data_IF_020382513265
#
_entry.id   IF_020382513265
#
_cell.length_a   1.000
_cell.length_b   1.000
_cell.length_c   1.000
_cell.angle_alpha   90.00
_cell.angle_beta   90.00
_cell.angle_gamma   90.00
#
_symmetry.space_group_name_H-M   'P 1'
#
loop_
_entity.id
_entity.type
_entity.pdbx_description
1 polymer ?
#
# COMPACT_ATOMS: atom_id res chain seq x y z
N UNK A 1 -32.48 -4.78 19.81
CA UNK A 1 -30.46 -4.62 19.60
C UNK A 1 -30.30 -2.52 18.37
N UNK A 2 -30.40 -1.86 19.39
CA UNK A 2 -30.02 -0.74 18.45
C UNK A 2 -29.10 -0.19 17.67
N UNK A 3 -29.46 -0.11 16.65
CA UNK A 3 -28.73 0.16 15.07
C UNK A 3 -27.77 0.92 15.08
N UNK A 4 -27.73 1.75 16.23
CA UNK A 4 -26.35 2.58 16.51
C UNK A 4 -25.11 1.61 16.55
N UNK A 5 -25.21 0.19 17.17
CA UNK A 5 -24.84 -1.04 17.96
C UNK A 5 -24.08 -1.70 16.76
N UNK A 6 -24.75 -1.62 15.74
CA UNK A 6 -24.39 -2.49 14.04
C UNK A 6 -23.67 -1.54 13.57
N UNK A 7 -24.13 -0.48 12.76
CA UNK A 7 -23.12 0.45 12.50
C UNK A 7 -21.79 0.56 13.12
N UNK A 8 -22.12 0.67 14.30
CA UNK A 8 -20.42 0.58 15.10
C UNK A 8 -19.45 -0.44 14.80
N UNK A 9 -19.96 -1.26 14.93
CA UNK A 9 -19.95 -2.70 14.65
C UNK A 9 -18.54 -3.32 12.75
N UNK A 10 -19.95 -2.73 12.23
CA UNK A 10 -19.36 -2.85 10.54
C UNK A 10 -18.72 -1.77 10.53
N UNK A 11 -18.37 -0.16 10.86
CA UNK A 11 -17.23 0.40 11.01
C UNK A 11 -16.12 -0.10 11.54
N UNK A 12 -16.18 -0.90 12.62
CA UNK A 12 -14.82 -1.17 13.65
C UNK A 12 -14.37 -2.32 12.80
N UNK A 13 -15.55 -3.44 11.74
CA UNK A 13 -14.82 -4.70 10.66
C UNK A 13 -13.90 -3.47 9.46
N UNK A 14 -14.17 -2.72 9.20
CA UNK A 14 -14.39 -1.94 8.07
C UNK A 14 -12.52 -1.25 8.10
N UNK A 15 -12.48 -0.98 9.46
CA UNK A 15 -11.24 -0.35 10.10
C UNK A 15 -10.09 -1.63 10.26
N UNK A 16 -10.86 -3.15 10.75
CA UNK A 16 -9.81 -3.79 10.75
C UNK A 16 -9.15 -4.46 8.86
N UNK A 17 -10.10 -4.18 8.34
CA UNK A 17 -10.09 -4.56 6.77
C UNK A 17 -8.42 -3.65 6.21
N UNK A 18 -9.23 -2.32 6.48
CA UNK A 18 -8.16 -1.27 6.03
C UNK A 18 -6.84 -1.63 6.57
N UNK A 19 -6.95 -1.72 7.86
CA UNK A 19 -5.64 -2.25 8.69
C UNK A 19 -4.95 -3.09 7.81
N UNK A 20 -5.36 -3.93 7.55
CA UNK A 20 -4.72 -5.04 6.87
C UNK A 20 -4.34 -4.97 5.84
N UNK A 21 -5.38 -4.21 4.84
CA UNK A 21 -4.46 -3.83 3.34
C UNK A 21 -3.17 -2.84 3.63
N UNK A 22 -3.22 -2.12 4.23
CA UNK A 22 -2.30 -0.87 4.68
C UNK A 22 -1.11 -1.83 5.39
N UNK A 23 -0.99 -2.98 5.89
CA UNK A 23 0.12 -3.60 6.24
C UNK A 23 0.56 -4.80 5.65
N UNK A 24 -0.50 -5.10 4.48
CA UNK A 24 0.56 -5.40 3.09
C UNK A 24 1.01 -4.89 2.37
N UNK A 25 0.68 -3.52 2.31
CA UNK A 25 1.32 -2.45 1.50
C UNK A 25 2.30 -2.08 1.95
N UNK A 26 2.65 -2.03 3.30
CA UNK A 26 4.39 -2.05 4.13
C UNK A 26 4.74 -3.30 3.83
N UNK A 27 4.32 -4.73 3.98
CA UNK A 27 5.44 -5.59 3.78
C UNK A 27 5.65 -5.47 2.33
N UNK A 28 5.17 -5.42 1.17
CA UNK A 28 5.75 -5.13 0.04
C UNK A 28 6.27 -4.11 -0.27
N UNK A 29 6.37 -3.06 0.07
CA UNK A 29 7.33 -1.63 0.22
C UNK A 29 8.46 -2.50 0.55
N UNK A 30 8.54 -2.72 2.08
CA UNK A 30 9.84 -3.49 2.47
C UNK A 30 10.46 -4.47 1.91
N UNK A 31 9.70 -5.46 1.54
CA UNK A 31 10.11 -6.43 0.38
C UNK A 31 10.97 -5.64 -1.06
N UNK A 32 10.49 -5.05 -1.78
CA UNK A 32 10.91 -4.15 -2.56
C UNK A 32 12.25 -3.52 -2.62
N UNK A 33 12.09 -2.82 -1.24
CA UNK A 33 13.52 -2.03 -0.67
C UNK A 33 14.52 -2.98 -0.67
N UNK A 34 14.13 -4.32 -0.44
CA UNK A 34 15.70 -5.12 0.32
C UNK A 34 15.75 -5.75 -1.36
N UNK A 35 15.08 -6.16 -1.88
CA UNK A 35 15.02 -7.12 -3.41
C UNK A 35 15.50 -5.88 -4.80
N UNK A 36 15.89 -5.00 -4.25
CA UNK A 36 15.98 -3.88 -5.09
C UNK A 36 14.43 -4.01 -6.46
N UNK A 37 13.58 -4.40 -6.23
CA UNK A 37 12.74 -4.64 -7.12
C UNK A 37 11.53 -3.19 -7.52
N UNK A 38 11.09 -2.67 -8.33
CA UNK A 38 10.62 -1.31 -8.57
C UNK A 38 8.85 -1.48 -8.46
N UNK A 39 8.21 -1.08 -7.50
CA UNK A 39 6.67 -1.22 -7.70
C UNK A 39 5.77 0.24 -8.77
N UNK A 40 5.27 -0.40 -9.03
CA UNK A 40 4.87 0.78 -10.58
C UNK A 40 3.36 0.81 -10.23
N UNK A 41 1.99 1.51 -10.66
CA UNK A 41 1.16 1.54 -10.78
C UNK A 41 0.55 0.92 -12.33
N UNK A 42 -0.55 0.01 -12.62
CA UNK A 42 -1.04 -0.75 -13.28
C UNK A 42 -0.95 0.12 -14.61
N UNK A 43 -1.21 1.64 -14.50
CA UNK A 43 -1.25 1.87 -15.90
C UNK A 43 0.35 2.26 -16.59
N UNK A 44 1.69 2.24 -15.85
CA UNK A 44 2.67 2.69 -16.10
C UNK A 44 3.74 1.48 -16.40
N UNK A 45 3.25 0.63 -17.20
CA UNK A 45 4.42 -0.60 -17.73
C UNK A 45 5.13 0.13 -19.07
N UNK A 46 5.03 1.43 -19.26
CA UNK A 46 6.10 1.86 -20.21
C UNK A 46 7.30 2.54 -19.74
N UNK A 47 8.65 1.76 -20.30
CA UNK A 47 9.53 2.23 -20.14
C UNK A 47 9.96 1.61 -18.49
N UNK A 48 9.86 0.26 -18.17
CA UNK A 48 10.34 -0.48 -17.15
C UNK A 48 11.93 -0.50 -17.88
N UNK A 49 12.92 -0.75 -17.33
CA UNK A 49 14.29 -0.85 -17.59
C UNK A 49 14.35 -2.40 -16.32
N UNK A 50 15.49 -2.75 -16.42
CA UNK A 50 15.91 -4.34 -16.71
C UNK A 50 15.89 -4.77 -15.07
N UNK A 51 14.79 -3.72 -14.54
CA UNK A 51 14.88 -4.47 -13.08
C UNK A 51 12.88 -4.99 -13.07
N UNK A 52 13.50 -6.05 -12.28
CA UNK A 52 11.89 -7.08 -11.49
C UNK A 52 11.06 -5.69 -10.73
N UNK A 53 9.82 -5.87 -11.10
CA UNK A 53 8.59 -4.53 -10.89
C UNK A 53 7.71 -5.79 -10.68
N UNK A 54 7.23 -5.20 -9.61
CA UNK A 54 5.81 -4.68 -8.79
C UNK A 54 4.83 -4.79 -8.90
N UNK A 55 3.74 -4.78 -10.17
CA UNK A 55 2.82 -3.71 -10.25
C UNK A 55 1.40 -4.10 -9.24
N UNK A 56 1.56 -2.81 -9.25
CA UNK A 56 0.00 -2.62 -7.98
C UNK A 56 -0.94 -1.69 -8.53
N UNK A 57 -2.56 -2.09 -8.28
CA UNK A 57 -3.70 -1.19 -8.53
C UNK A 57 -3.62 0.03 -8.60
N UNK A 58 -3.56 0.86 -9.16
CA UNK A 58 -2.93 2.43 -9.17
C UNK A 58 -4.09 2.83 -7.75
N UNK A 59 -4.89 2.45 -6.99
CA UNK A 59 -5.49 3.45 -6.06
C UNK A 59 -4.87 1.92 -4.41
N UNK A 60 -4.17 1.11 -4.83
CA UNK A 60 -3.57 0.72 -3.78
C UNK A 60 -1.73 0.88 -4.22
N UNK A 61 -1.38 1.85 -5.14
CA UNK A 61 -0.43 2.35 -5.43
C UNK A 61 -0.34 3.60 -4.41
N UNK A 62 -1.37 4.00 -4.93
CA UNK A 62 -1.44 5.53 -4.11
C UNK A 62 -1.77 5.87 -2.69
N UNK A 63 -2.30 4.73 -2.24
CA UNK A 63 -2.57 4.42 -0.93
C UNK A 63 -1.21 4.40 -0.07
N UNK A 64 0.06 3.72 -0.73
CA UNK A 64 1.09 2.94 -0.54
C UNK A 64 1.86 4.07 -0.46
N UNK A 65 1.92 5.25 -1.13
CA UNK A 65 2.39 6.37 -1.10
C UNK A 65 2.09 7.36 -0.11
N UNK A 66 0.51 7.32 0.24
CA UNK A 66 0.58 7.66 1.89
C UNK A 66 0.85 7.89 3.20
N UNK A 67 0.74 5.87 3.40
CA UNK A 67 1.09 5.57 4.34
C UNK A 67 2.70 5.27 4.88
N UNK A 68 3.34 5.00 3.58
CA UNK A 68 4.62 5.04 3.70
C UNK A 68 5.52 6.52 3.55
N UNK A 69 6.05 6.92 4.38
CA UNK A 69 6.24 8.03 4.18
C UNK A 69 8.36 7.99 3.33
N UNK A 70 8.28 9.21 3.01
CA UNK A 70 9.38 8.78 2.03
C UNK A 70 10.46 8.79 2.76
N UNK A 71 11.31 7.84 3.24
CA UNK A 71 12.39 7.94 3.61
C UNK A 71 13.50 8.53 2.57
N UNK A 72 13.42 9.32 1.59
CA UNK A 72 14.39 9.63 0.80
C UNK A 72 14.94 10.63 1.23
N UNK A 73 14.78 11.06 2.16
CA UNK A 73 15.28 12.52 2.40
C UNK A 73 16.98 11.42 3.36
N UNK A 74 17.64 11.41 2.77
CA UNK A 74 18.98 11.09 3.14
C UNK A 74 19.32 12.77 3.04
N UNK A 75 19.55 13.35 4.80
CA UNK A 75 20.35 14.04 5.45
C UNK A 75 21.50 12.93 5.31
N UNK A 76 22.69 13.97 5.06
CA UNK A 76 23.76 12.85 4.65
C UNK A 76 24.72 13.16 3.28
#
# INVERSE_FOLDING_TARGET
>A
MSDTNMLAKLRAAADQIRSADDNLLRAIAAIAAHARVQIIPNDSLFGVEARPVIVLPVRMYDRMLEIIPNDGGRDE
#
